data_IF_780266990716
#
_entry.id   IF_780266990716
#
_cell.length_a   1.000
_cell.length_b   1.000
_cell.length_c   1.000
_cell.angle_alpha   90.00
_cell.angle_beta   90.00
_cell.angle_gamma   90.00
#
_symmetry.space_group_name_H-M   'P 1'
#
loop_
_entity.id
_entity.type
_entity.pdbx_description
1 polymer ?
#
# COMPACT_ATOMS: atom_id res chain seq x y z
N UNK A 1 46.29 -0.09 10.51
CA UNK A 1 45.53 0.64 10.86
C UNK A 1 44.68 0.55 9.64
N UNK A 2 43.58 0.01 9.79
CA UNK A 2 42.29 -0.25 9.06
C UNK A 2 41.19 0.63 9.54
N UNK A 3 40.29 1.92 8.98
CA UNK A 3 39.96 2.74 9.27
C UNK A 3 38.73 2.02 8.59
N UNK A 4 37.43 1.64 9.61
CA UNK A 4 36.08 1.33 9.23
C UNK A 4 35.40 2.54 8.61
N UNK A 5 34.65 1.97 7.61
CA UNK A 5 33.68 2.25 6.76
C UNK A 5 32.97 2.18 7.71
N UNK A 6 32.36 3.58 7.92
CA UNK A 6 31.18 3.87 8.14
C UNK A 6 29.73 3.86 7.91
N UNK A 7 28.83 2.29 8.15
CA UNK A 7 27.63 2.23 7.15
C UNK A 7 27.11 3.83 7.38
N UNK A 8 26.67 3.99 6.47
CA UNK A 8 25.71 5.32 6.35
C UNK A 8 24.14 4.68 6.53
N UNK A 9 24.02 4.76 7.73
CA UNK A 9 22.43 4.87 7.99
C UNK A 9 21.82 6.12 7.39
N UNK A 10 20.23 6.16 6.95
CA UNK A 10 20.26 7.52 5.94
C UNK A 10 19.21 8.10 7.07
N UNK A 11 19.39 8.91 7.03
CA UNK A 11 18.73 9.88 8.17
C UNK A 11 17.20 9.46 8.07
N UNK A 12 16.86 8.98 9.34
CA UNK A 12 15.56 9.38 9.57
C UNK A 12 14.71 10.50 9.99
N UNK A 13 15.62 11.63 9.56
CA UNK A 13 15.20 12.84 9.86
C UNK A 13 14.47 13.50 8.20
N UNK A 14 12.77 13.69 7.97
CA UNK A 14 12.35 13.87 6.53
C UNK A 14 13.12 14.87 5.94
N UNK A 15 13.65 16.05 7.00
CA UNK A 15 14.21 17.08 6.17
C UNK A 15 15.16 16.38 5.51
N UNK A 16 16.39 15.72 5.70
CA UNK A 16 17.34 15.38 5.25
C UNK A 16 17.11 13.97 4.20
N UNK A 17 15.88 13.86 3.50
CA UNK A 17 15.66 13.05 2.87
C UNK A 17 15.66 13.65 1.13
N UNK A 18 16.14 13.22 0.05
CA UNK A 18 16.02 13.79 -0.99
C UNK A 18 14.90 14.79 -1.38
N UNK A 19 15.02 15.65 -2.21
CA UNK A 19 13.67 16.57 -2.58
C UNK A 19 12.21 15.78 -2.97
N UNK A 20 12.69 14.76 -4.02
CA UNK A 20 11.87 13.81 -4.53
C UNK A 20 11.11 13.06 -3.68
N UNK A 21 11.95 12.39 -2.70
CA UNK A 21 11.27 12.18 -1.44
C UNK A 21 10.47 12.20 -0.47
N UNK A 22 11.45 13.48 -0.60
CA UNK A 22 10.01 14.38 0.52
C UNK A 22 8.86 14.66 0.17
N UNK A 23 8.93 15.69 -1.61
CA UNK A 23 7.54 15.66 -2.29
C UNK A 23 6.67 14.22 -2.39
N UNK A 24 7.03 13.48 -3.31
CA UNK A 24 6.48 12.08 -3.36
C UNK A 24 5.28 11.60 -1.45
N UNK A 25 5.91 11.52 -0.62
CA UNK A 25 5.48 11.28 0.54
C UNK A 25 4.58 12.62 0.95
N UNK A 26 5.01 13.70 0.74
CA UNK A 26 3.61 14.81 1.20
C UNK A 26 2.71 14.77 0.16
N UNK A 27 2.67 14.28 -0.98
CA UNK A 27 1.85 14.19 -1.79
C UNK A 27 0.74 12.78 -0.91
N UNK A 28 1.70 11.88 -0.85
CA UNK A 28 1.01 10.27 -0.48
C UNK A 28 0.15 10.54 0.47
N UNK A 29 0.60 11.53 1.73
CA UNK A 29 0.05 11.85 2.78
C UNK A 29 -1.08 12.39 2.12
N UNK A 30 -1.04 13.85 1.55
CA UNK A 30 -2.19 14.50 1.22
C UNK A 30 -3.36 13.80 0.79
N UNK A 31 -3.17 13.06 -0.95
CA UNK A 31 -3.84 12.03 -0.97
C UNK A 31 -4.57 10.81 -0.56
N UNK A 32 -3.92 10.55 0.61
CA UNK A 32 -4.75 9.04 1.49
C UNK A 32 -4.80 9.55 2.53
N UNK A 33 -4.74 10.10 2.97
CA UNK A 33 -4.70 10.62 4.83
C UNK A 33 -4.78 12.00 5.18
N UNK A 34 -4.76 13.10 4.17
CA UNK A 34 -4.78 14.07 4.61
C UNK A 34 -5.88 15.44 3.82
N UNK A 35 -6.66 14.75 2.94
CA UNK A 35 -7.49 15.58 2.18
C UNK A 35 -8.43 16.74 2.92
N UNK A 36 -9.53 15.44 3.66
CA UNK A 36 -10.55 16.31 4.72
C UNK A 36 -9.62 17.47 5.28
N UNK A 37 -8.68 17.18 5.64
CA UNK A 37 -7.83 18.07 6.54
C UNK A 37 -7.45 19.29 6.38
N UNK A 38 -6.95 19.22 5.01
CA UNK A 38 -6.58 20.41 4.24
C UNK A 38 -7.47 21.01 3.20
N UNK A 39 -8.72 20.41 3.40
CA UNK A 39 -10.39 20.95 2.74
C UNK A 39 -10.77 20.34 1.28
N UNK A 40 -9.71 19.66 0.73
CA UNK A 40 -10.16 19.04 -0.13
C UNK A 40 -11.10 17.95 0.24
N UNK A 41 -11.65 17.74 -1.42
CA UNK A 41 -12.65 16.62 -1.59
C UNK A 41 -12.46 15.48 -2.59
N UNK A 42 -12.12 14.33 -2.44
CA UNK A 42 -12.37 13.41 -3.39
C UNK A 42 -12.85 13.36 -4.21
N UNK A 43 -12.68 13.29 -5.66
CA UNK A 43 -14.55 13.16 -6.66
C UNK A 43 -14.39 11.37 -6.86
N UNK A 44 -14.89 11.47 -7.79
CA UNK A 44 -15.14 9.81 -8.26
C UNK A 44 -13.80 9.37 -8.93
N UNK A 45 -13.25 8.05 -8.26
CA UNK A 45 -12.51 7.61 -8.48
C UNK A 45 -11.69 8.11 -7.78
N UNK A 46 -11.56 8.61 -6.50
CA UNK A 46 -10.63 9.61 -5.65
C UNK A 46 -10.01 10.71 -6.06
N UNK A 47 -9.93 11.03 -7.48
CA UNK A 47 -10.08 12.24 -8.24
C UNK A 47 -9.61 13.68 -7.69
N UNK A 48 -8.72 14.57 -7.42
CA UNK A 48 -8.41 16.23 -7.14
C UNK A 48 -7.69 16.88 -7.94
N UNK A 49 -8.51 17.94 -8.60
CA UNK A 49 -7.37 18.76 -8.69
C UNK A 49 -6.12 19.40 -8.43
N UNK A 50 -5.34 19.46 -9.68
CA UNK A 50 -4.03 19.57 -8.94
C UNK A 50 -3.76 20.79 -8.60
N UNK A 51 -4.35 21.92 -9.36
CA UNK A 51 -3.94 23.25 -8.57
C UNK A 51 -4.81 23.30 -7.20
N UNK A 52 -5.71 22.41 -6.85
CA UNK A 52 -6.05 22.62 -5.24
C UNK A 52 -5.72 21.84 -4.79
N UNK A 53 -5.01 20.60 -5.56
CA UNK A 53 -3.72 19.91 -4.03
C UNK A 53 -2.75 20.60 -3.80
N UNK A 54 -2.07 21.58 -5.19
CA UNK A 54 -0.70 22.65 -4.79
C UNK A 54 -1.02 23.53 -3.94
N UNK A 55 -2.59 23.84 -4.08
CA UNK A 55 -2.83 25.07 -3.28
C UNK A 55 -2.73 24.90 -1.59
N UNK A 56 -2.61 23.68 -0.73
CA UNK A 56 -3.33 22.98 0.03
C UNK A 56 -1.93 23.46 1.02
N UNK A 57 -2.40 23.78 2.32
CA UNK A 57 -1.22 24.30 3.16
C UNK A 57 0.39 22.92 3.43
N UNK A 58 -0.08 22.07 2.71
CA UNK A 58 0.41 20.91 3.11
C UNK A 58 1.96 21.16 2.23
N UNK A 59 1.14 21.07 0.75
CA UNK A 59 2.12 21.12 -0.26
C UNK A 59 2.62 22.59 -0.63
N UNK A 60 1.97 23.62 -0.04
CA UNK A 60 2.68 25.06 0.37
C UNK A 60 3.75 25.19 1.27
N UNK A 61 3.63 24.81 2.23
CA UNK A 61 4.48 24.11 3.33
C UNK A 61 6.08 23.66 2.82
N UNK A 62 6.27 23.06 1.30
CA UNK A 62 7.16 23.03 0.86
C UNK A 62 7.58 23.34 -0.38
N UNK A 63 6.96 24.26 -0.96
CA UNK A 63 6.93 25.28 -2.45
C UNK A 63 7.20 24.10 -3.49
N UNK A 64 5.75 22.97 -3.36
CA UNK A 64 6.27 22.10 -4.50
C UNK A 64 5.55 22.78 -6.23
N UNK A 65 6.53 22.58 -6.91
CA UNK A 65 5.72 23.30 -8.15
C UNK A 65 5.03 22.19 -9.09
N UNK A 66 3.79 22.33 -10.01
CA UNK A 66 3.39 21.70 -10.89
C UNK A 66 4.42 20.96 -11.95
N UNK A 67 5.64 21.61 -11.93
CA UNK A 67 6.52 20.42 -12.59
C UNK A 67 7.31 19.45 -12.27
N UNK A 68 7.54 19.81 -10.74
CA UNK A 68 8.10 18.78 -10.08
C UNK A 68 7.02 17.97 -9.48
N UNK A 69 5.74 18.47 -9.49
CA UNK A 69 4.62 17.41 -9.05
C UNK A 69 4.08 16.00 -10.60
N UNK A 70 4.86 16.66 -11.89
CA UNK A 70 4.70 16.05 -12.91
C UNK A 70 6.19 14.87 -12.83
N UNK A 71 6.73 15.68 -12.52
CA UNK A 71 8.24 14.84 -12.48
C UNK A 71 7.97 13.38 -11.30
N UNK A 72 7.60 14.21 -10.40
CA UNK A 72 7.45 12.82 -9.34
C UNK A 72 6.35 11.93 -9.40
N UNK A 73 5.23 12.45 -9.91
CA UNK A 73 4.46 11.36 -10.89
C UNK A 73 4.82 10.17 -11.88
N UNK A 74 5.65 10.83 -12.50
CA UNK A 74 6.15 10.51 -14.11
C UNK A 74 6.90 9.37 -13.88
N UNK A 75 8.43 9.55 -12.91
CA UNK A 75 9.27 8.83 -12.35
C UNK A 75 8.86 7.94 -11.15
N UNK A 76 8.20 7.45 -10.50
CA UNK A 76 7.64 6.69 -9.40
C UNK A 76 7.44 5.60 -9.50
N UNK A 77 8.49 4.80 -9.17
CA UNK A 77 8.62 3.24 -9.73
C UNK A 77 7.66 2.12 -9.07
N UNK A 78 7.09 2.79 -8.38
CA UNK A 78 5.73 1.94 -7.60
C UNK A 78 4.37 2.80 -7.83
N UNK A 79 4.42 3.46 -8.91
CA UNK A 79 3.31 4.49 -9.42
C UNK A 79 2.11 4.58 -8.65
N UNK A 80 2.65 4.93 -7.83
CA UNK A 80 1.76 5.35 -6.66
C UNK A 80 0.67 6.46 -6.71
N UNK A 81 0.72 7.02 -7.76
CA UNK A 81 -0.08 8.29 -8.66
C UNK A 81 -0.75 8.25 -9.62
N UNK A 82 -1.89 8.56 -9.83
CA UNK A 82 -2.48 8.61 -11.44
C UNK A 82 -2.46 10.04 -11.66
N UNK A 83 -2.60 11.00 -13.04
CA UNK A 83 -2.84 11.75 -13.32
C UNK A 83 -3.05 11.79 -14.39
N UNK A 84 -4.48 12.40 -14.61
CA UNK A 84 -5.29 12.62 -15.98
C UNK A 84 -5.76 14.04 -16.38
N UNK A 85 -5.97 13.96 -17.62
CA UNK A 85 -6.33 15.40 -18.03
C UNK A 85 -8.02 15.89 -17.34
N UNK A 86 -8.29 16.89 -16.41
CA UNK A 86 -9.75 17.02 -16.64
C UNK A 86 -11.02 16.27 -17.33
N UNK A 87 -10.84 17.07 -18.91
CA UNK A 87 -11.84 16.87 -19.76
C UNK A 87 -11.72 15.06 -19.61
N UNK A 88 -10.56 14.43 -19.31
CA UNK A 88 -10.81 12.74 -19.95
C UNK A 88 -11.78 12.03 -18.93
N UNK A 89 -11.74 12.67 -17.31
CA UNK A 89 -12.93 12.38 -16.53
C UNK A 89 -14.72 12.61 -16.78
N UNK A 90 -14.88 13.73 -18.19
CA UNK A 90 -16.02 13.90 -18.38
C UNK A 90 -16.19 13.44 -19.57
N UNK A 91 -15.15 12.59 -20.28
CA UNK A 91 -15.46 12.20 -21.47
C UNK A 91 -15.68 10.39 -21.01
N UNK A 92 -15.61 9.78 -20.23
CA UNK A 92 -16.42 8.53 -19.68
C UNK A 92 -17.52 8.58 -19.74
N UNK A 93 -17.79 7.68 -20.81
CA UNK A 93 -19.45 7.00 -21.45
C UNK A 93 -20.34 6.98 -20.23
N UNK A 94 -21.21 7.12 -20.21
CA UNK A 94 -22.52 5.99 -19.65
C UNK A 94 -23.03 5.02 -20.29
N UNK A 95 -22.04 4.57 -21.84
CA UNK A 95 -22.24 3.58 -23.04
C UNK A 95 -21.74 2.88 -22.83
N UNK A 96 -21.36 1.81 -21.80
CA UNK A 96 -20.88 0.47 -21.85
C UNK A 96 -21.55 -0.26 -21.31
N UNK A 97 -22.51 -0.51 -21.54
CA UNK A 97 -23.96 -1.64 -21.21
C UNK A 97 -24.05 -2.52 -22.48
N UNK A 98 -24.11 -1.97 -23.71
CA UNK A 98 -24.48 -2.69 -25.10
C UNK A 98 -23.59 -2.76 -25.94
N UNK A 99 -22.40 -3.31 -26.23
CA UNK A 99 -21.47 -3.91 -27.06
C UNK A 99 -20.77 -4.75 -26.41
N UNK A 100 -21.71 -6.43 -26.79
CA UNK A 100 -20.59 -7.05 -26.55
C UNK A 100 -19.26 -7.18 -27.96
N UNK A 101 -18.23 -6.89 -27.05
CA UNK A 101 -17.11 -7.65 -27.66
C UNK A 101 -16.15 -7.98 -27.04
N UNK A 102 -15.66 -8.92 -26.91
CA UNK A 102 -14.25 -9.91 -26.61
C UNK A 102 -13.45 -8.91 -26.91
N UNK A 103 -12.79 -7.61 -26.19
CA UNK A 103 -11.44 -7.27 -26.33
C UNK A 103 -10.60 -7.36 -25.23
N UNK A 104 -9.60 -8.15 -25.63
CA UNK A 104 -9.14 -8.32 -23.93
C UNK A 104 -8.16 -7.41 -23.37
N UNK A 105 -7.72 -7.01 -22.36
CA UNK A 105 -7.72 -5.93 -21.31
C UNK A 105 -6.18 -5.51 -21.72
N UNK A 106 -6.26 -5.32 -22.61
CA UNK A 106 -5.07 -4.08 -22.65
C UNK A 106 -4.76 -3.07 -21.38
N UNK A 107 -3.35 -3.25 -21.03
CA UNK A 107 -3.61 -2.08 -19.87
C UNK A 107 -2.82 -0.57 -20.90
N UNK A 108 -4.01 -0.26 -21.41
CA UNK A 108 -3.83 1.25 -21.91
C UNK A 108 -3.17 2.34 -20.74
N UNK A 109 -2.10 2.25 -20.21
CA UNK A 109 -1.96 3.57 -20.03
C UNK A 109 -2.06 4.40 -20.92
N UNK A 110 -2.72 5.06 -20.46
CA UNK A 110 -2.68 6.40 -21.37
C UNK A 110 -2.06 7.49 -21.43
N UNK A 111 -1.79 6.98 -21.86
CA UNK A 111 0.25 8.40 -21.97
C UNK A 111 -1.14 9.40 -22.34
N UNK A 112 -1.23 10.40 -21.13
CA UNK A 112 -1.62 11.15 -21.42
C UNK A 112 -0.87 12.47 -21.44
N UNK A 113 -1.68 13.44 -22.46
CA UNK A 113 -0.57 14.17 -23.32
C UNK A 113 -0.61 15.20 -22.42
N UNK A 114 0.12 15.56 -21.50
CA UNK A 114 0.31 16.50 -20.72
C UNK A 114 1.47 18.34 -21.12
N UNK A 115 0.39 18.70 -21.91
CA UNK A 115 1.08 19.97 -22.92
C UNK A 115 1.13 20.87 -21.97
N UNK A 116 -0.25 21.21 -21.68
CA UNK A 116 -0.60 22.36 -20.73
C UNK A 116 0.07 22.12 -19.47
N UNK A 117 0.52 23.52 -18.86
CA UNK A 117 1.51 24.13 -18.05
C UNK A 117 0.35 24.76 -16.70
N UNK A 118 -0.88 24.76 -17.21
CA UNK A 118 -1.67 25.14 -16.06
C UNK A 118 -2.58 23.98 -15.24
N UNK A 119 -1.64 23.55 -13.84
CA UNK A 119 -2.47 22.78 -13.25
C UNK A 119 -3.92 22.34 -13.00
N UNK A 120 -4.95 23.62 -13.54
CA UNK A 120 -6.09 23.25 -13.54
C UNK A 120 -6.74 22.34 -14.62
N UNK A 121 -5.98 22.20 -15.56
CA UNK A 121 -6.19 20.97 -16.17
C UNK A 121 -6.25 19.89 -16.47
N UNK A 122 -5.80 19.44 -14.66
CA UNK A 122 -5.17 17.79 -14.60
C UNK A 122 -5.63 17.61 -13.25
N UNK A 123 -6.46 16.59 -13.25
CA UNK A 123 -6.83 15.52 -11.99
C UNK A 123 -5.72 14.54 -11.31
N UNK A 124 -5.47 14.36 -10.29
CA UNK A 124 -4.42 13.68 -9.50
C UNK A 124 -5.25 12.67 -8.56
N UNK A 125 -4.82 11.60 -8.22
CA UNK A 125 -5.15 10.77 -7.43
C UNK A 125 -4.04 9.60 -6.80
N UNK A 126 -4.27 9.17 -5.75
CA UNK A 126 -3.72 8.03 -5.33
C UNK A 126 -4.49 6.80 -5.59
N UNK A 127 -2.86 5.75 -6.27
CA UNK A 127 -3.60 4.25 -6.76
C UNK A 127 -3.92 3.81 -5.96
N UNK A 128 -3.73 3.19 -4.08
CA UNK A 128 -4.09 2.61 -3.21
C UNK A 128 -3.66 3.61 -2.00
N UNK A 129 -4.50 2.33 -0.88
CA UNK A 129 -3.67 2.83 0.37
C UNK A 129 -4.25 4.15 0.77
N UNK A 130 -5.75 4.20 1.18
CA UNK A 130 -6.62 5.02 1.73
C UNK A 130 -6.14 5.17 3.21
N UNK A 131 -6.75 5.52 4.04
CA UNK A 131 -7.64 5.81 5.04
C UNK A 131 -8.66 6.69 5.58
N UNK A 132 -8.91 7.56 4.64
CA UNK A 132 -10.08 8.19 4.07
C UNK A 132 -10.88 7.73 3.44
N UNK A 133 -11.99 8.50 3.91
CA UNK A 133 -13.50 7.71 2.69
C UNK A 133 -13.01 7.88 1.21
N UNK A 134 -13.24 6.92 0.54
CA UNK A 134 -13.03 6.93 -0.98
C UNK A 134 -14.43 6.12 -1.93
N UNK A 135 -14.58 7.23 -3.22
CA UNK A 135 -15.16 6.29 -3.63
C UNK A 135 -13.97 5.18 -4.84
N UNK A 136 -14.72 4.10 -4.39
CA UNK A 136 -13.98 2.87 -5.07
C UNK A 136 -14.32 2.66 -6.73
N UNK A 137 -15.29 3.30 -6.99
CA UNK A 137 -15.69 3.30 -8.35
C UNK A 137 -14.57 3.75 -9.49
N UNK A 138 -13.85 3.21 -10.45
CA UNK A 138 -13.29 3.92 -11.30
C UNK A 138 -12.03 3.88 -10.45
N UNK A 139 -11.97 3.38 -9.36
CA UNK A 139 -10.46 3.67 -8.33
C UNK A 139 -9.97 2.24 -8.41
N UNK A 140 -10.59 1.17 -8.18
CA UNK A 140 -10.31 -0.29 -7.96
C UNK A 140 -11.15 -1.14 -8.82
N UNK A 141 -10.32 -2.19 -9.86
CA UNK A 141 -11.00 -3.57 -10.54
C UNK A 141 -11.51 -4.78 -9.72
N UNK A 142 -12.81 -4.77 -9.36
CA UNK A 142 -13.18 -6.46 -8.58
C UNK A 142 -12.64 -7.15 -9.47
N UNK A 143 -11.72 -8.24 -8.34
CA UNK A 143 -11.05 -9.51 -8.46
C UNK A 143 -12.28 -10.76 -8.63
N UNK A 144 -12.33 -11.14 -9.73
CA UNK A 144 -13.67 -12.40 -9.97
C UNK A 144 -13.37 -13.58 -10.36
N UNK A 145 -14.18 -14.70 -10.36
CA UNK A 145 -13.59 -15.82 -11.39
C UNK A 145 -14.04 -15.58 -12.52
N UNK A 146 -15.74 -14.84 -12.50
CA UNK A 146 -16.13 -14.88 -14.30
C UNK A 146 -15.53 -13.40 -14.79
N UNK A 147 -14.32 -12.76 -14.34
CA UNK A 147 -13.64 -11.67 -15.10
C UNK A 147 -12.44 -12.25 -15.52
N UNK A 148 -12.30 -13.52 -14.99
CA UNK A 148 -10.96 -14.36 -15.31
C UNK A 148 -9.50 -13.40 -15.04
N UNK A 149 -9.98 -12.66 -14.05
CA UNK A 149 -8.79 -11.84 -13.49
C UNK A 149 -7.66 -12.16 -11.78
N UNK A 150 -8.56 -13.43 -11.50
CA UNK A 150 -7.54 -14.39 -10.36
C UNK A 150 -6.35 -14.03 -10.43
N UNK A 151 -5.87 -13.72 -9.39
CA UNK A 151 -4.13 -14.28 -9.74
C UNK A 151 -3.43 -15.20 -9.09
N UNK A 152 -2.58 -15.71 -9.81
CA UNK A 152 -1.90 -16.66 -9.54
C UNK A 152 -1.01 -17.15 -8.09
N UNK A 153 -0.76 -15.56 -7.29
CA UNK A 153 0.24 -15.32 -6.58
C UNK A 153 -0.44 -14.19 -5.97
N UNK A 154 -0.70 -14.20 -4.40
CA UNK A 154 -1.17 -13.08 -3.73
C UNK A 154 -0.23 -13.36 -2.61
N UNK A 155 0.74 -12.47 -2.07
CA UNK A 155 1.46 -12.77 -1.17
C UNK A 155 1.51 -11.24 0.55
N UNK A 156 1.40 -11.42 1.11
CA UNK A 156 1.56 -10.01 2.13
C UNK A 156 2.95 -10.45 2.81
N UNK A 157 3.59 -9.33 2.88
CA UNK A 157 5.09 -9.35 3.70
C UNK A 157 5.07 -8.10 4.19
N UNK A 158 5.49 -9.57 5.51
CA UNK A 158 5.56 -8.48 7.37
C UNK A 158 6.97 -8.61 8.03
N UNK A 159 7.00 -8.94 9.06
CA UNK A 159 8.20 -9.40 9.89
C UNK A 159 7.56 -9.94 11.21
N UNK A 160 8.65 -10.59 11.35
CA UNK A 160 8.63 -11.83 12.41
C UNK A 160 8.16 -10.86 14.40
N UNK A 161 7.73 -9.66 14.26
CA UNK A 161 7.42 -9.03 14.95
C UNK A 161 6.06 -9.18 15.31
N UNK A 162 5.66 -8.88 14.19
CA UNK A 162 3.91 -8.74 13.51
C UNK A 162 3.56 -10.25 13.60
N UNK A 163 4.43 -10.90 12.86
CA UNK A 163 3.84 -12.48 12.75
C UNK A 163 2.69 -12.60 13.79
N UNK A 164 3.46 -13.28 14.74
CA UNK A 164 2.72 -13.66 15.85
C UNK A 164 1.41 -12.46 16.45
N UNK A 165 1.50 -11.41 16.56
CA UNK A 165 0.06 -10.56 16.44
C UNK A 165 -0.67 -10.83 15.65
N UNK A 166 -0.38 -11.12 13.98
CA UNK A 166 -1.53 -11.60 12.97
C UNK A 166 -1.93 -12.71 13.32
N UNK A 167 -1.25 -13.36 14.24
CA UNK A 167 -2.09 -14.60 14.16
C UNK A 167 -2.62 -14.71 15.67
N UNK A 168 -2.48 -14.30 16.45
CA UNK A 168 -3.25 -13.87 17.94
C UNK A 168 -4.37 -13.08 17.70
N UNK A 169 -4.69 -12.02 16.83
CA UNK A 169 -5.45 -11.35 15.86
C UNK A 169 -6.84 -12.11 15.00
N UNK A 170 -6.09 -13.53 14.68
CA UNK A 170 -7.04 -13.91 14.00
C UNK A 170 -6.84 -14.08 12.58
N UNK A 171 -5.97 -13.32 12.20
CA UNK A 171 -5.44 -12.94 10.55
C UNK A 171 -4.90 -11.32 10.26
N UNK A 172 -4.69 -11.76 8.54
CA UNK A 172 -4.05 -9.83 8.09
C UNK A 172 -5.67 -8.96 8.72
N UNK A 173 -5.24 -7.68 9.23
CA UNK A 173 -6.07 -6.80 9.91
C UNK A 173 -5.64 -5.78 8.91
N UNK A 174 -6.79 -4.85 8.37
CA UNK A 174 -6.79 -3.84 7.11
C UNK A 174 -6.22 -2.25 8.53
N UNK A 175 -6.17 -2.54 9.77
CA UNK A 175 -5.54 -1.57 10.35
C UNK A 175 -6.37 -0.15 10.43
N UNK A 176 -4.86 0.99 10.54
CA UNK A 176 -5.78 1.78 9.65
C UNK A 176 -5.98 2.26 8.67
N UNK A 177 -5.95 1.49 7.40
CA UNK A 177 -6.26 1.59 5.88
C UNK A 177 -7.92 1.27 6.35
N UNK A 178 -8.26 1.17 4.53
CA UNK A 178 -9.30 1.04 4.55
C UNK A 178 -9.19 -0.86 3.38
N UNK A 179 -8.16 -1.30 3.33
CA UNK A 179 -7.85 -2.17 2.86
C UNK A 179 -6.41 -2.75 3.55
N UNK A 180 -6.21 -4.31 3.70
CA UNK A 180 -5.37 -5.06 3.29
C UNK A 180 -4.76 -5.15 1.93
N UNK A 181 -3.30 -5.11 1.98
CA UNK A 181 -2.67 -4.64 0.58
C UNK A 181 -1.43 -6.30 0.36
N UNK A 182 -1.85 -6.57 -0.78
CA UNK A 182 -0.81 -7.77 -1.43
C UNK A 182 -0.35 -7.46 -2.69
N UNK A 183 0.75 -8.07 -2.39
CA UNK A 183 1.87 -8.36 -3.94
C UNK A 183 0.84 -9.42 -4.71
N UNK A 184 1.35 -9.13 -6.03
CA UNK A 184 0.93 -10.43 -7.19
C UNK A 184 1.92 -11.06 -7.25
N UNK A 185 2.83 -11.13 -6.89
CA UNK A 185 4.44 -11.92 -6.89
C UNK A 185 5.22 -10.97 -6.24
N UNK A 186 6.80 -12.14 -6.04
CA UNK A 186 7.89 -11.32 -5.22
C UNK A 186 8.74 -10.55 -5.62
N UNK A 187 9.12 -9.29 -5.05
CA UNK A 187 9.97 -8.21 -5.27
C UNK A 187 11.15 -9.19 -5.97
N UNK A 188 12.11 -7.72 -6.77
CA UNK A 188 13.17 -8.28 -7.38
C UNK A 188 14.22 -8.65 -5.81
N UNK A 189 15.02 -9.98 -6.40
CA UNK A 189 15.74 -10.65 -5.67
C UNK A 189 15.32 -11.41 -4.18
N UNK A 190 14.33 -11.56 -4.78
CA UNK A 190 13.54 -11.86 -3.57
C UNK A 190 13.34 -13.77 -4.26
N UNK A 191 13.69 -14.75 -3.37
CA UNK A 191 14.13 -16.40 -3.82
C UNK A 191 12.79 -16.82 -2.92
N UNK A 192 11.89 -17.46 -3.76
CA UNK A 192 10.91 -18.48 -2.75
C UNK A 192 12.13 -19.73 -1.98
N UNK A 193 11.45 -20.09 -0.97
CA UNK A 193 12.32 -21.35 -0.27
C UNK A 193 12.08 -22.52 -1.45
N UNK A 194 13.07 -23.67 -1.41
CA UNK A 194 13.07 -24.11 -2.91
C UNK A 194 12.10 -25.44 -2.45
N UNK A 195 11.06 -26.06 -0.98
CA UNK A 195 10.44 -26.86 -1.18
C UNK A 195 9.31 -26.39 -1.33
N UNK A 196 8.50 -25.44 -2.44
CA UNK A 196 7.38 -25.21 -2.59
C UNK A 196 6.92 -26.04 -3.56
N UNK A 197 6.03 -27.23 -3.79
CA UNK A 197 5.16 -27.95 -4.67
C UNK A 197 4.35 -27.06 -5.42
N UNK A 198 4.02 -25.90 -5.03
CA UNK A 198 3.37 -24.83 -5.44
C UNK A 198 4.31 -24.30 -7.32
N UNK A 199 5.28 -25.00 -7.01
CA UNK A 199 6.11 -25.15 -8.59
C UNK A 199 5.79 -26.10 -9.72
N UNK A 200 5.03 -26.73 -8.96
CA UNK A 200 4.89 -27.81 -9.69
C UNK A 200 3.20 -27.98 -10.77
N UNK A 201 2.73 -26.54 -10.19
CA UNK A 201 1.57 -26.24 -11.21
C UNK A 201 1.78 -24.88 -12.20
N UNK A 202 2.97 -25.20 -12.82
CA UNK A 202 2.97 -24.41 -14.10
C UNK A 202 3.69 -23.16 -14.07
N UNK A 203 3.20 -22.31 -12.86
CA UNK A 203 3.68 -20.71 -12.47
C UNK A 203 4.95 -20.75 -13.03
N UNK A 204 5.13 -19.98 -14.07
CA UNK A 204 6.37 -19.36 -15.06
C UNK A 204 7.07 -18.73 -13.82
N UNK A 205 8.62 -18.89 -13.59
CA UNK A 205 9.45 -18.30 -12.99
C UNK A 205 9.88 -17.03 -13.30
N UNK A 206 9.15 -16.34 -14.54
CA UNK A 206 9.64 -15.65 -15.45
C UNK A 206 8.71 -14.25 -15.54
N UNK A 207 7.87 -14.20 -14.26
CA UNK A 207 7.06 -13.03 -13.86
C UNK A 207 7.95 -11.82 -13.60
N UNK A 208 7.85 -10.81 -14.47
CA UNK A 208 8.51 -9.56 -14.24
C UNK A 208 8.06 -9.16 -12.57
N UNK A 209 9.56 -9.00 -11.96
CA UNK A 209 9.44 -8.37 -10.38
C UNK A 209 8.40 -7.74 -10.07
N UNK A 210 7.94 -7.91 -9.00
CA UNK A 210 6.75 -6.70 -8.79
C UNK A 210 7.35 -5.65 -8.21
N UNK A 211 6.53 -4.15 -8.46
CA UNK A 211 7.21 -3.30 -8.33
C UNK A 211 6.37 -2.24 -6.79
N UNK A 212 5.11 -3.11 -6.56
CA UNK A 212 4.40 -2.50 -5.21
C UNK A 212 3.67 -2.99 -4.68
N UNK A 213 3.05 -3.26 -3.46
CA UNK A 213 2.55 -3.77 -2.68
C UNK A 213 2.83 -4.84 -1.45
N UNK A 214 4.67 -4.64 -1.66
CA UNK A 214 5.34 -5.52 -0.69
C UNK A 214 6.58 -4.33 -0.37
N UNK A 215 6.46 -4.28 0.72
CA UNK A 215 8.37 -3.87 1.29
C UNK A 215 9.35 -5.05 0.81
N UNK A 216 10.48 -4.32 0.76
CA UNK A 216 11.37 -5.33 0.45
C UNK A 216 12.47 -5.56 1.74
N UNK A 217 12.07 -4.59 2.88
CA UNK A 217 12.45 -5.43 4.27
C UNK A 217 11.81 -6.29 4.22
N UNK A 218 10.95 -6.69 4.17
CA UNK A 218 9.68 -7.97 5.01
C UNK A 218 10.46 -9.37 4.93
N UNK A 219 10.63 -9.88 6.02
CA UNK A 219 11.16 -11.02 6.42
C UNK A 219 10.36 -12.26 7.10
N UNK A 220 9.42 -11.83 6.52
CA UNK A 220 8.19 -13.04 6.64
C UNK A 220 7.05 -12.73 5.69
N UNK A 221 6.61 -13.94 5.17
CA UNK A 221 6.19 -13.69 3.45
C UNK A 221 4.59 -14.87 4.02
N UNK A 222 3.70 -14.51 3.63
CA UNK A 222 2.07 -14.82 3.76
C UNK A 222 1.38 -15.18 2.59
N UNK A 223 1.71 -15.94 1.82
CA UNK A 223 0.89 -16.66 0.96
C UNK A 223 -0.51 -16.89 1.38
N UNK A 224 -1.39 -15.84 0.34
CA UNK A 224 -3.20 -16.43 0.43
C UNK A 224 -3.62 -17.34 -0.59
N UNK A 225 -4.57 -18.12 -0.54
CA UNK A 225 -5.26 -18.94 -1.11
C UNK A 225 -6.32 -18.20 -1.42
N UNK A 226 -6.53 -17.16 -2.61
CA UNK A 226 -7.72 -16.14 -2.87
C UNK A 226 -8.82 -16.77 -3.61
N UNK A 227 -8.56 -17.93 -4.26
CA UNK A 227 -9.28 -18.84 -4.40
C UNK A 227 -10.41 -19.31 -3.46
N UNK A 228 -10.06 -19.71 -2.25
CA UNK A 228 -10.73 -20.08 -0.84
C UNK A 228 -11.56 -19.16 -0.55
N UNK A 229 -10.74 -17.88 -0.08
CA UNK A 229 -11.21 -16.57 -0.02
C UNK A 229 -11.84 -15.68 -0.30
N UNK A 230 -12.55 -16.42 -1.69
CA UNK A 230 -13.82 -15.33 -2.70
C UNK A 230 -14.90 -16.68 -2.60
N UNK A 231 -14.44 -17.83 -2.43
CA UNK A 231 -15.56 -18.62 -2.39
C UNK A 231 -16.24 -18.25 -1.09
N UNK A 232 -15.77 -17.93 0.09
CA UNK A 232 -15.68 -17.67 1.50
C UNK A 232 -16.59 -16.26 1.42
N UNK A 233 -16.90 -15.67 0.23
CA UNK A 233 -17.49 -14.05 0.11
C UNK A 233 -16.41 -12.50 0.37
N UNK A 234 -15.47 -13.45 0.56
CA UNK A 234 -14.16 -12.10 0.60
C UNK A 234 -13.92 -11.87 -0.54
N UNK A 235 -14.59 -10.54 -0.91
CA UNK A 235 -13.80 -9.71 -1.98
C UNK A 235 -12.69 -9.16 -2.05
N UNK A 236 -12.23 -8.99 -3.04
CA UNK A 236 -10.93 -8.35 -3.68
C UNK A 236 -10.98 -7.81 -4.34
N UNK A 237 -9.75 -6.69 -4.77
CA UNK A 237 -9.78 -5.99 -6.08
C UNK A 237 -8.06 -5.38 -6.06
N UNK A 238 -8.13 -4.82 -7.46
CA UNK A 238 -6.74 -4.69 -8.06
C UNK A 238 -6.74 -3.32 -8.73
N UNK A 239 -6.19 -2.73 -7.75
CA UNK A 239 -5.72 -1.45 -8.00
C UNK A 239 -4.52 -1.27 -9.50
N UNK A 240 -5.21 0.02 -9.97
CA UNK A 240 -4.32 0.73 -11.27
C UNK A 240 -2.65 0.00 -11.26
N UNK A 241 -1.84 0.20 -10.24
CA UNK A 241 -0.64 -0.32 -10.15
C UNK A 241 -0.23 -1.60 -9.55
N UNK A 242 -1.42 -2.33 -9.81
CA UNK A 242 -1.36 -4.15 -9.30
C UNK A 242 -1.24 -4.52 -8.21
N UNK A 243 -1.60 -3.36 -7.47
CA UNK A 243 -1.61 -4.19 -5.99
C UNK A 243 -2.76 -4.87 -5.49
N UNK A 244 -3.24 -5.84 -5.16
CA UNK A 244 -3.90 -6.86 -4.80
C UNK A 244 -4.48 -6.18 -3.00
N UNK A 245 -5.73 -5.66 -3.08
CA UNK A 245 -6.48 -5.10 -1.96
C UNK A 245 -7.73 -6.38 -1.29
N UNK A 246 -7.88 -5.98 -0.08
CA UNK A 246 -9.40 -6.60 0.57
C UNK A 246 -9.57 -5.51 1.63
N UNK A 247 -10.91 -5.70 2.04
CA UNK A 247 -11.49 -5.03 3.09
C UNK A 247 -11.41 -6.19 4.15
N UNK A 248 -11.44 -7.54 4.02
CA UNK A 248 -11.40 -8.10 4.47
C UNK A 248 -12.93 -9.07 4.91
N UNK A 249 -13.30 -9.48 5.90
CA UNK A 249 -14.30 -9.91 6.27
C UNK A 249 -15.52 -8.33 6.87
N UNK A 250 -16.71 -9.34 7.62
CA UNK A 250 -16.91 -7.85 8.35
C UNK A 250 -16.14 -6.65 9.40
N UNK A 251 -15.39 -7.37 10.01
CA UNK A 251 -14.57 -7.07 10.94
C UNK A 251 -12.91 -6.31 10.74
N UNK A 252 -13.27 -6.67 9.06
CA UNK A 252 -11.82 -6.13 8.55
C UNK A 252 -10.87 -6.80 8.69
N UNK A 253 -10.90 -7.67 8.65
CA UNK A 253 -9.82 -9.30 8.59
C UNK A 253 -9.96 -10.28 7.54
N UNK A 254 -8.49 -10.35 6.99
CA UNK A 254 -8.22 -12.06 6.03
C UNK A 254 -7.96 -12.93 7.38
N UNK A 255 -8.96 -13.75 8.12
CA UNK A 255 -8.77 -15.02 8.25
C UNK A 255 -7.43 -15.63 8.00
N UNK A 256 -6.40 -16.51 9.16
CA UNK A 256 -5.31 -17.13 9.24
C UNK A 256 -5.94 -18.57 8.38
N UNK A 257 -7.21 -18.96 8.08
CA UNK A 257 -7.26 -20.13 7.46
C UNK A 257 -7.41 -20.34 6.33
N UNK A 258 -7.24 -19.00 5.34
CA UNK A 258 -6.59 -18.51 4.04
C UNK A 258 -5.47 -18.65 3.59
N UNK A 259 -4.84 -18.70 5.15
CA UNK A 259 -3.01 -18.88 4.69
C UNK A 259 -2.72 -20.06 4.43
N UNK A 260 -2.64 -20.41 2.66
CA UNK A 260 -2.01 -21.38 2.09
C UNK A 260 -0.60 -21.51 2.52
N UNK A 261 0.63 -20.90 2.76
CA UNK A 261 1.80 -20.82 3.24
C UNK A 261 2.32 -19.23 4.05
N UNK A 262 3.31 -19.92 4.89
CA UNK A 262 4.05 -18.67 5.41
C UNK A 262 5.36 -18.69 5.95
N UNK A 263 6.00 -18.08 5.15
CA UNK A 263 7.60 -18.64 5.66
C UNK A 263 8.52 -17.41 5.72
N UNK A 264 9.45 -17.54 6.84
CA UNK A 264 10.75 -17.12 7.35
C UNK A 264 11.69 -16.59 6.31
N UNK A 265 12.11 -15.66 6.00
CA UNK A 265 13.26 -15.55 4.89
C UNK A 265 14.59 -15.25 5.94
N UNK A 266 14.95 -15.28 6.82
CA UNK A 266 16.34 -15.33 7.61
C UNK A 266 17.01 -16.62 7.17
N UNK A 267 17.86 -16.40 7.54
CA UNK A 267 19.38 -17.47 7.13
C UNK A 267 18.69 -18.89 7.94
N UNK A 268 18.00 -19.07 8.72
CA UNK A 268 17.95 -20.30 9.69
C UNK A 268 15.79 -20.31 9.93
N UNK A 269 15.81 -19.16 8.92
CA UNK A 269 14.45 -19.71 8.66
C UNK A 269 13.55 -21.14 7.95
N UNK A 270 12.18 -20.89 7.93
CA UNK A 270 11.55 -21.91 6.86
C UNK A 270 9.91 -21.45 7.25
N UNK A 271 9.38 -22.55 6.78
CA UNK A 271 7.74 -22.57 6.44
C UNK A 271 7.51 -22.69 8.14
N UNK A 272 6.86 -21.42 8.62
CA UNK A 272 5.76 -20.99 9.64
C UNK A 272 5.00 -21.77 9.87
N UNK A 273 4.39 -21.62 8.77
CA UNK A 273 2.37 -22.69 8.81
C UNK A 273 2.25 -22.92 7.23
N UNK A 274 1.43 -23.94 7.32
CA UNK A 274 0.74 -24.48 5.80
C UNK A 274 -0.58 -24.90 6.27
N UNK A 275 -1.29 -24.41 4.96
CA UNK A 275 -2.70 -24.85 4.71
C UNK A 275 -4.06 -24.32 6.05
N UNK A 276 -3.90 -23.34 6.00
CA UNK A 276 -4.74 -22.56 7.22
C UNK A 276 -4.73 -22.91 8.69
N UNK A 277 -3.40 -23.90 8.93
CA UNK A 277 -3.47 -24.70 10.23
C UNK A 277 -2.40 -23.68 11.49
N UNK A 278 -2.97 -23.38 12.17
CA UNK A 278 -2.34 -22.88 13.64
C UNK A 278 -0.96 -23.92 13.77
N UNK A 279 0.12 -23.32 13.96
CA UNK A 279 1.32 -24.00 14.80
C UNK A 279 1.00 -23.98 15.85
N UNK A 280 1.71 -25.55 16.90
CA UNK A 280 1.81 -25.90 17.71
C UNK A 280 1.98 -24.82 18.97
N UNK A 281 0.71 -24.94 19.68
CA UNK A 281 0.81 -23.74 20.90
C UNK A 281 0.35 -22.64 20.66
N UNK A 282 0.01 -22.16 19.40
CA UNK A 282 -0.30 -21.03 19.27
C UNK A 282 -1.97 -20.95 19.69
N UNK A 283 -2.50 -19.82 20.58
CA UNK A 283 -4.01 -19.70 20.63
C UNK A 283 -4.24 -18.22 19.88
N UNK A 284 -5.55 -18.14 19.18
CA UNK A 284 -5.98 -17.27 18.54
C UNK A 284 -6.71 -16.82 20.07
N UNK A 285 -6.54 -15.30 20.62
CA UNK A 285 -6.63 -14.29 21.22
C UNK A 285 -6.87 -12.99 20.80
N UNK A 286 -8.24 -12.47 20.87
CA UNK A 286 -8.57 -11.17 19.81
C UNK A 286 -8.72 -10.21 20.62
N UNK A 287 -8.93 -10.45 22.26
CA UNK A 287 -9.33 -9.65 23.39
C UNK A 287 -8.51 -9.46 23.87
N UNK A 288 -7.26 -10.17 24.16
CA UNK A 288 -5.97 -9.88 24.30
C UNK A 288 -5.02 -8.95 23.24
N UNK A 289 -5.49 -9.46 21.71
CA UNK A 289 -4.45 -8.71 20.76
C UNK A 289 -5.01 -7.32 20.72
N UNK A 290 -6.33 -6.72 20.61
CA UNK A 290 -7.07 -5.66 20.94
C UNK A 290 -6.39 -4.74 22.51
N UNK A 291 -6.03 -5.46 23.73
CA UNK A 291 -5.38 -4.67 24.40
C UNK A 291 -4.03 -4.31 24.25
N UNK A 292 -3.53 -5.37 24.00
CA UNK A 292 -1.37 -4.89 23.03
C UNK A 292 -1.81 -3.87 22.38
N UNK A 293 -2.42 -3.95 21.57
CA UNK A 293 -2.63 -2.73 20.01
C UNK A 293 -3.09 -1.42 20.64
N UNK A 294 -3.87 -1.26 21.39
CA UNK A 294 -4.19 -0.43 22.38
C UNK A 294 -3.20 0.35 23.49
N UNK A 295 -2.51 -0.56 24.36
CA UNK A 295 -0.49 -0.38 24.88
C UNK A 295 0.30 0.10 23.75
N UNK A 296 0.30 -0.65 22.84
CA UNK A 296 1.37 -0.26 21.92
C UNK A 296 1.11 1.61 21.20
N UNK A 297 0.06 1.70 20.95
CA UNK A 297 -0.84 3.20 20.76
C UNK A 297 -0.18 4.05 22.18
N UNK A 298 -0.06 3.65 23.32
CA UNK A 298 -0.50 4.82 24.38
C UNK A 298 1.37 4.94 24.88
N UNK A 299 2.13 4.40 24.60
CA UNK A 299 3.82 4.32 24.75
C UNK A 299 4.59 5.20 23.56
N UNK A 300 4.22 5.12 22.84
CA UNK A 300 4.89 6.23 21.35
C UNK A 300 5.01 7.94 22.32
N UNK A 301 4.35 8.34 22.96
CA UNK A 301 3.83 9.36 23.37
C UNK A 301 4.68 9.93 24.62
N UNK A 302 5.37 8.94 25.79
CA UNK A 302 6.14 9.43 26.84
C UNK A 302 7.32 8.99 26.93
N UNK A 303 8.15 9.96 26.34
CA UNK A 303 9.83 10.22 26.83
C UNK A 303 10.21 11.57 26.02
N UNK A 304 9.82 12.19 26.68
CA UNK A 304 10.53 13.98 26.85
C UNK A 304 10.79 13.80 27.91
N UNK A 305 12.26 13.82 28.34
CA UNK A 305 12.82 14.61 29.54
C UNK A 305 12.61 15.86 30.21
N UNK A 306 12.31 16.20 31.68
CA UNK A 306 12.09 17.36 32.24
C UNK A 306 12.87 17.87 32.12
N UNK A 307 12.60 19.03 31.15
CA UNK A 307 13.51 20.31 30.94
C UNK A 307 12.17 21.53 31.28
N UNK A 308 12.04 22.79 31.94
CA UNK A 308 11.15 23.57 31.47
C UNK A 308 11.08 24.57 30.69
N UNK A 309 9.55 24.86 30.40
CA UNK A 309 9.81 26.39 29.64
C UNK A 309 8.55 26.37 29.17
N UNK A 310 7.69 27.17 29.77
CA UNK A 310 6.13 28.07 29.27
C UNK A 310 6.12 28.18 27.99
N UNK A 311 4.79 27.24 27.32
CA UNK A 311 4.04 27.66 26.54
C UNK A 311 2.83 26.87 25.55
N UNK A 312 2.21 27.61 25.39
CA UNK A 312 0.42 27.15 25.00
C UNK A 312 0.52 25.58 24.18
N UNK A 313 -0.48 24.52 24.66
CA UNK A 313 -0.63 23.31 24.34
C UNK A 313 -1.35 23.35 22.98
N UNK A 314 -1.18 23.53 21.94
CA UNK A 314 -2.22 22.88 20.74
C UNK A 314 -2.16 21.79 20.65
N UNK A 315 -3.13 20.54 20.85
CA UNK A 315 -3.57 19.57 20.59
C UNK A 315 -3.01 18.23 19.51
N UNK A 316 -2.01 17.32 19.76
CA UNK A 316 -1.91 16.88 18.59
C UNK A 316 -2.52 15.97 18.29
N UNK A 317 -2.87 15.60 16.40
CA UNK A 317 -3.16 14.90 16.53
C UNK A 317 -2.51 13.50 16.02
N UNK A 318 -3.39 12.64 15.67
CA UNK A 318 -2.86 11.00 15.68
C UNK A 318 -2.07 11.52 14.63
N UNK A 319 -0.73 10.65 14.53
CA UNK A 319 -0.18 10.54 13.18
C UNK A 319 -0.10 9.37 12.29
N UNK A 320 -0.65 9.49 11.16
CA UNK A 320 -0.96 8.48 10.26
C UNK A 320 0.49 7.43 10.43
N UNK A 321 0.24 6.29 10.39
CA UNK A 321 1.86 5.25 10.34
C UNK A 321 1.76 5.79 8.64
N UNK A 322 2.81 6.60 7.93
CA UNK A 322 2.97 6.74 6.94
C UNK A 322 4.35 5.74 6.21
N UNK A 323 3.67 5.11 5.15
CA UNK A 323 4.63 4.30 4.72
C UNK A 323 6.08 4.71 3.96
N UNK A 324 6.50 5.76 4.27
CA UNK A 324 7.99 6.71 4.30
C UNK A 324 9.11 5.46 4.22
N UNK A 325 8.79 4.55 4.94
CA UNK A 325 10.03 3.22 5.21
C UNK A 325 10.09 2.22 3.25
N UNK A 326 8.80 2.39 2.98
CA UNK A 326 9.48 2.07 1.71
C UNK A 326 10.17 2.95 0.53
N UNK A 327 9.88 4.27 0.67
CA UNK A 327 10.89 5.13 -0.65
C UNK A 327 12.36 5.06 -0.22
N UNK A 328 12.70 4.48 0.52
CA UNK A 328 14.03 4.02 0.68
C UNK A 328 14.98 2.98 -0.18
N UNK A 329 14.28 2.10 -0.11
CA UNK A 329 14.52 1.03 -0.52
C UNK A 329 15.30 0.30 -1.76
N UNK A 330 14.64 2.03 -2.55
CA UNK A 330 15.04 1.92 -4.00
C UNK A 330 16.24 3.08 -4.80
N UNK A 331 16.90 3.15 -3.61
CA UNK A 331 18.64 3.86 -3.67
C UNK A 331 19.35 3.07 -3.39
N UNK A 332 20.06 2.19 -3.92
CA UNK A 332 21.56 1.59 -3.74
C UNK A 332 21.82 1.66 -5.42
#
# INVERSE_FOLDING_TARGET
>A
MARGGSRGGGSRNPANQPREVQVSRKVSWLLRHGASSEGLKLGKGGYVSVADALNTRALKSLNITFSELKDVVAKNDKQRFSMIAASALEKAPEEAVEAGREEEPAQQHVVVDMTSDDPSDYLIRANQGHSIKVDTEGLLTPITREAGNVPTTVVHGTDERAWPLILKGGGLRRMTRNHIHFASGLPAGFKPLESSAATAAGGAVDAAPVISGMRVSSTVLIYVDIGAALDKGIRFFLSENGVILTEGNGEGVLPYEFFSRVESRKKDGGVLMSDGRLPEGVVVDVEEWEKEMKNVGGKRGGRGGERGGRGGGKGGKPKATDDSRDLMAGAE
#
